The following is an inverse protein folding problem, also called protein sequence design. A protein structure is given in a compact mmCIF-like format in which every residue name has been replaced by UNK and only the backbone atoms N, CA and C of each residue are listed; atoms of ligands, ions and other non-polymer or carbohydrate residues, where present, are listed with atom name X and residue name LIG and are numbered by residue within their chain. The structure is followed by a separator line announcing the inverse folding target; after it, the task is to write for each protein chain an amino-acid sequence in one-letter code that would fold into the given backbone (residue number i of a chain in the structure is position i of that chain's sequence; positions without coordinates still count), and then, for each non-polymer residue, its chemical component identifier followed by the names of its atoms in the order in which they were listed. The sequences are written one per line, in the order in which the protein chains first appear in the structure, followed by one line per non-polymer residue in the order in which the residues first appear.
data_IF_238382209718
#
_entry.id   IF_238382209718
#
_cell.length_a   1.000
_cell.length_b   1.000
_cell.length_c   1.000
_cell.angle_alpha   90.00
_cell.angle_beta   90.00
_cell.angle_gamma   90.00
#
_symmetry.space_group_name_H-M   'P 1'
#
loop_
_entity.id
_entity.type
_entity.pdbx_description
1 polymer ?
#
# COMPACT_ATOMS: atom_id res chain seq x y z
N UNK A 1 6.56 -33.14 55.93
CA UNK A 1 7.77 -33.62 56.20
C UNK A 1 6.98 -35.26 56.07
N UNK A 2 6.56 -36.07 54.87
CA UNK A 2 8.21 -36.63 54.17
C UNK A 2 7.86 -38.38 55.54
N UNK A 3 7.74 -39.23 54.21
CA UNK A 3 7.59 -40.56 54.70
C UNK A 3 6.86 -41.36 54.85
N UNK A 4 6.67 -41.82 53.32
CA UNK A 4 7.20 -42.90 52.98
C UNK A 4 6.90 -44.40 53.72
N UNK A 5 6.56 -45.64 52.24
CA UNK A 5 6.69 -47.55 52.71
C UNK A 5 5.79 -47.97 53.00
N UNK A 6 5.02 -48.74 52.54
CA UNK A 6 5.06 -49.60 53.29
C UNK A 6 3.85 -51.23 54.35
N UNK A 7 2.70 -51.48 53.83
CA UNK A 7 2.55 -52.75 53.34
C UNK A 7 1.12 -53.27 53.45
N UNK A 8 1.14 -54.26 52.81
CA UNK A 8 -0.25 -55.05 52.15
C UNK A 8 -0.66 -55.43 53.90
N UNK A 9 -1.93 -55.48 53.58
CA UNK A 9 -2.80 -57.14 53.08
C UNK A 9 -4.05 -56.84 54.11
N UNK A 10 -5.19 -56.97 53.62
CA UNK A 10 -6.67 -57.49 53.65
C UNK A 10 -7.46 -56.60 54.50
N UNK A 11 -8.34 -55.87 53.57
CA UNK A 11 -9.73 -56.47 53.68
C UNK A 11 -11.16 -55.81 52.98
N UNK A 12 -11.03 -56.54 52.14
CA UNK A 12 -12.30 -56.81 51.04
C UNK A 12 -13.80 -56.10 51.63
N UNK A 13 -14.38 -55.27 50.89
CA UNK A 13 -15.70 -54.92 51.29
C UNK A 13 -15.94 -53.98 49.54
N UNK A 14 -16.71 -54.24 48.76
CA UNK A 14 -18.06 -54.52 47.94
C UNK A 14 -17.35 -53.72 46.82
N UNK A 15 -17.87 -54.81 45.96
CA UNK A 15 -18.05 -54.50 44.60
C UNK A 15 -19.12 -53.77 44.18
N UNK A 16 -19.06 -52.65 43.09
CA UNK A 16 -18.89 -52.47 41.92
C UNK A 16 -20.00 -52.90 41.07
N UNK A 17 -20.30 -52.40 40.03
CA UNK A 17 -20.98 -52.02 38.10
C UNK A 17 -21.83 -53.01 38.45
N UNK A 18 -22.78 -53.61 37.88
CA UNK A 18 -24.01 -54.21 37.04
C UNK A 18 -24.38 -53.63 35.93
N UNK A 19 -23.80 -53.74 34.62
CA UNK A 19 -24.96 -53.35 33.30
C UNK A 19 -24.08 -52.41 31.72
N UNK A 20 -24.49 -53.47 30.95
CA UNK A 20 -24.62 -54.31 30.38
C UNK A 20 -23.70 -54.60 29.12
N UNK A 21 -23.79 -56.24 28.64
CA UNK A 21 -23.08 -56.37 27.56
C UNK A 21 -24.39 -56.47 26.68
N UNK A 22 -23.69 -55.37 25.27
CA UNK A 22 -24.28 -55.36 24.19
C UNK A 22 -23.42 -55.99 22.90
N UNK A 23 -23.52 -56.97 22.10
CA UNK A 23 -22.58 -57.34 20.79
C UNK A 23 -22.21 -56.15 19.74
N UNK A 24 -20.91 -56.17 19.92
CA UNK A 24 -20.45 -55.57 18.21
C UNK A 24 -21.10 -55.95 16.65
N UNK A 25 -22.09 -55.44 16.87
CA UNK A 25 -22.55 -55.75 15.16
C UNK A 25 -21.48 -55.08 14.45
N UNK A 26 -20.96 -55.84 13.39
CA UNK A 26 -19.90 -55.15 12.26
C UNK A 26 -21.26 -54.48 11.16
N UNK A 27 -20.87 -53.03 11.34
CA UNK A 27 -21.86 -52.69 10.09
C UNK A 27 -21.11 -52.23 8.94
N UNK A 28 -21.24 -52.56 7.80
CA UNK A 28 -20.76 -52.61 6.56
C UNK A 28 -20.46 -51.33 6.33
N UNK A 29 -19.23 -50.75 5.92
CA UNK A 29 -18.75 -49.60 5.59
C UNK A 29 -19.15 -48.32 4.07
N UNK A 30 -20.26 -49.20 3.75
CA UNK A 30 -21.03 -48.40 2.42
C UNK A 30 -22.44 -48.15 2.77
N UNK A 31 -22.78 -48.38 4.36
CA UNK A 31 -24.22 -47.62 4.50
C UNK A 31 -24.56 -46.68 5.06
N UNK A 32 -23.25 -45.90 5.24
CA UNK A 32 -22.96 -44.30 5.77
C UNK A 32 -22.63 -43.19 4.25
N UNK A 33 -22.67 -43.59 3.58
CA UNK A 33 -22.53 -42.66 2.28
C UNK A 33 -23.82 -42.77 1.49
N UNK A 34 -25.04 -42.92 2.05
CA UNK A 34 -26.23 -43.27 1.11
C UNK A 34 -27.14 -42.19 1.78
N UNK A 35 -26.85 -41.33 3.46
CA UNK A 35 -27.62 -40.37 3.80
C UNK A 35 -27.90 -38.99 4.04
N UNK A 36 -26.96 -38.69 2.59
CA UNK A 36 -26.28 -37.22 2.82
C UNK A 36 -26.59 -37.00 1.31
N UNK A 37 -27.71 -37.46 1.08
CA UNK A 37 -28.41 -36.65 0.34
C UNK A 37 -30.03 -36.04 0.61
N UNK A 38 -29.78 -35.23 1.61
CA UNK A 38 -30.83 -34.21 1.65
C UNK A 38 -30.65 -32.80 0.65
N UNK A 39 -31.59 -32.80 -0.21
CA UNK A 39 -31.63 -31.71 -0.95
C UNK A 39 -30.94 -30.95 -0.47
N UNK A 40 -29.51 -30.33 -1.17
CA UNK A 40 -28.95 -28.91 -1.13
C UNK A 40 -30.18 -27.86 -1.91
N UNK A 41 -30.63 -27.08 -0.65
CA UNK A 41 -31.91 -25.81 -1.16
C UNK A 41 -31.11 -25.59 -2.47
N UNK A 42 -31.46 -24.81 -3.75
CA UNK A 42 -30.66 -24.46 -4.86
C UNK A 42 -31.09 -23.12 -4.54
N UNK A 43 -29.55 -21.98 -4.54
CA UNK A 43 -29.66 -20.71 -3.84
C UNK A 43 -30.62 -20.11 -4.77
N UNK A 44 -31.72 -20.00 -4.18
CA UNK A 44 -32.69 -19.33 -5.38
C UNK A 44 -33.50 -18.41 -3.75
N UNK A 45 -32.13 -16.99 -3.54
CA UNK A 45 -32.36 -16.03 -3.11
C UNK A 45 -31.41 -15.02 -3.54
N UNK A 46 -31.90 -13.92 -4.15
CA UNK A 46 -31.53 -12.58 -4.60
C UNK A 46 -31.11 -11.95 -3.32
N UNK A 47 -29.67 -12.57 -2.86
CA UNK A 47 -28.84 -11.77 -1.76
C UNK A 47 -28.84 -10.33 -1.74
N UNK A 48 -29.05 -9.16 -0.66
CA UNK A 48 -28.96 -8.05 -1.06
C UNK A 48 -27.79 -7.61 -1.32
N UNK A 49 -27.71 -7.52 -2.11
CA UNK A 49 -25.67 -6.76 -3.24
C UNK A 49 -25.12 -5.76 -1.72
N UNK A 50 -25.92 -5.25 -1.31
CA UNK A 50 -25.36 -4.27 -0.19
C UNK A 50 -25.68 -4.60 0.75
N UNK A 51 -25.00 -4.90 1.88
CA UNK A 51 -25.40 -5.32 3.42
C UNK A 51 -24.79 -3.89 4.22
N UNK A 52 -25.52 -3.66 5.11
CA UNK A 52 -25.45 -3.18 6.42
C UNK A 52 -24.33 -3.53 7.24
N UNK A 53 -23.08 -3.19 7.16
CA UNK A 53 -21.76 -3.76 7.69
C UNK A 53 -22.34 -3.49 9.47
N UNK A 54 -22.03 -2.40 9.43
CA UNK A 54 -22.12 -1.03 11.09
C UNK A 54 -22.74 -0.14 10.98
N UNK A 55 -22.99 0.28 12.07
CA UNK A 55 -23.48 1.83 12.17
C UNK A 55 -23.02 2.51 10.96
N UNK A 56 -23.86 3.55 9.62
CA UNK A 56 -23.20 4.56 8.62
C UNK A 56 -22.72 3.83 8.15
N UNK A 57 -22.14 2.49 7.89
CA UNK A 57 -21.03 2.02 7.06
C UNK A 57 -22.14 0.38 6.56
N UNK A 58 -22.12 0.45 4.86
CA UNK A 58 -22.25 -0.28 4.08
C UNK A 58 -21.65 -1.14 3.30
N UNK A 59 -21.84 -2.14 2.86
CA UNK A 59 -20.82 -2.68 1.70
C UNK A 59 -21.37 -3.09 0.61
N UNK A 60 -21.02 -3.09 -0.24
CA UNK A 60 -21.52 -3.67 -1.71
C UNK A 60 -20.44 -4.35 -2.42
N UNK A 61 -20.73 -5.76 -2.10
CA UNK A 61 -19.98 -7.02 -2.85
C UNK A 61 -19.67 -6.74 -4.47
N UNK A 62 -21.14 -6.59 -5.15
CA UNK A 62 -21.09 -6.19 -6.19
C UNK A 62 -20.18 -5.61 -6.90
N UNK A 63 -20.01 -4.47 -6.43
CA UNK A 63 -18.86 -3.52 -7.24
C UNK A 63 -17.73 -2.92 -6.34
N UNK A 64 -17.65 -4.22 -5.15
CA UNK A 64 -16.68 -4.16 -4.12
C UNK A 64 -16.29 -2.44 -3.37
N UNK A 65 -17.20 -1.86 -3.16
CA UNK A 65 -17.55 -0.62 -2.21
C UNK A 65 -17.92 -0.73 -0.82
N UNK A 66 -17.23 0.22 -0.55
CA UNK A 66 -17.99 0.51 1.07
C UNK A 66 -18.60 2.27 1.02
N UNK A 67 -19.58 2.08 1.22
CA UNK A 67 -20.85 3.28 1.39
C UNK A 67 -20.86 4.11 3.31
N UNK A 68 -20.46 4.95 3.16
CA UNK A 68 -20.28 5.77 4.48
C UNK A 68 -21.22 6.90 4.68
N UNK A 69 -22.14 6.93 5.65
CA UNK A 69 -22.93 7.78 5.75
C UNK A 69 -22.52 9.23 6.30
N UNK A 70 -23.09 10.11 5.90
CA UNK A 70 -22.19 11.62 7.00
C UNK A 70 -23.14 12.62 6.08
N UNK A 71 -22.58 13.85 6.68
CA UNK A 71 -22.97 15.36 6.40
C UNK A 71 -22.25 16.29 6.06
N UNK A 72 -22.79 17.50 5.47
CA UNK A 72 -21.54 18.54 5.00
C UNK A 72 -21.75 19.26 6.65
N UNK A 73 -20.54 19.49 7.52
CA UNK A 73 -20.14 20.29 8.31
C UNK A 73 -19.45 21.44 8.03
N UNK A 74 -18.79 21.50 7.08
CA UNK A 74 -17.87 22.69 6.69
C UNK A 74 -18.19 23.25 5.20
N UNK A 75 -18.13 24.48 4.36
CA UNK A 75 -18.04 25.13 3.66
C UNK A 75 -17.23 26.19 3.17
N UNK A 76 -16.07 26.71 3.89
CA UNK A 76 -15.85 27.93 4.19
C UNK A 76 -14.58 27.50 5.63
N UNK A 77 -13.26 27.75 5.71
CA UNK A 77 -12.79 27.65 6.45
C UNK A 77 -11.37 27.12 6.70
N UNK A 78 -10.87 26.92 7.70
CA UNK A 78 -9.28 26.21 7.52
C UNK A 78 -9.66 24.58 7.17
N UNK A 79 -8.95 23.71 6.27
CA UNK A 79 -9.05 22.61 6.05
C UNK A 79 -8.00 21.40 6.03
N UNK A 80 -7.82 20.61 7.15
CA UNK A 80 -7.02 19.72 7.43
C UNK A 80 -7.41 18.41 7.15
N UNK A 81 -9.14 18.21 6.85
CA UNK A 81 -9.82 16.75 6.71
C UNK A 81 -11.04 16.99 5.18
N UNK A 82 -10.99 16.43 4.76
CA UNK A 82 -12.20 16.10 3.88
C UNK A 82 -13.52 16.02 4.78
N UNK A 83 -12.88 14.37 5.56
CA UNK A 83 -13.92 13.58 6.66
C UNK A 83 -13.44 13.36 7.80
N UNK A 84 -14.46 13.86 8.77
CA UNK A 84 -14.17 13.51 9.87
C UNK A 84 -15.22 12.27 10.83
N UNK A 85 -14.93 12.14 11.68
CA UNK A 85 -15.97 11.70 12.75
C UNK A 85 -16.91 12.54 13.60
N UNK A 86 -17.93 12.06 14.03
CA UNK A 86 -18.58 13.05 15.36
C UNK A 86 -18.08 13.43 16.57
N UNK A 87 -18.23 14.58 17.10
CA UNK A 87 -17.51 15.46 17.79
C UNK A 87 -16.13 15.46 18.11
N UNK A 88 -15.33 15.62 16.98
CA UNK A 88 -14.09 15.43 16.65
C UNK A 88 -13.61 16.99 16.20
N UNK A 89 -13.29 16.58 14.69
CA UNK A 89 -13.08 17.69 13.80
C UNK A 89 -13.39 18.40 12.92
N UNK A 90 -15.01 18.38 13.29
CA UNK A 90 -15.83 19.27 12.24
C UNK A 90 -15.73 20.77 11.69
N UNK A 91 -14.62 21.16 12.44
CA UNK A 91 -14.69 22.86 12.30
C UNK A 91 -13.40 23.08 11.20
N UNK A 92 -13.04 21.73 10.62
CA UNK A 92 -11.78 21.73 10.16
C UNK A 92 -11.96 20.52 8.76
N UNK A 93 -13.28 20.32 8.49
CA UNK A 93 -14.02 19.14 7.86
C UNK A 93 -15.03 19.19 7.14
N UNK A 94 -14.60 18.78 5.92
CA UNK A 94 -16.05 19.30 5.10
C UNK A 94 -17.37 18.31 5.35
N UNK A 95 -17.20 17.26 5.95
CA UNK A 95 -17.77 15.86 5.86
C UNK A 95 -17.70 15.57 7.85
N UNK A 96 -18.87 15.89 8.03
CA UNK A 96 -18.72 14.43 9.44
C UNK A 96 -19.53 13.12 8.77
N UNK A 97 -18.82 12.18 8.84
CA UNK A 97 -19.80 10.48 9.07
C UNK A 97 -19.88 10.30 10.06
N UNK A 98 -21.35 9.42 10.17
CA UNK A 98 -22.21 8.44 11.14
C UNK A 98 -20.97 7.59 11.82
N UNK A 99 -20.21 6.97 11.24
CA UNK A 99 -19.77 6.33 10.91
C UNK A 99 -18.45 6.09 12.60
N UNK A 100 -17.99 5.20 12.95
CA UNK A 100 -16.77 4.62 13.41
C UNK A 100 -15.72 4.94 12.90
N UNK A 101 -14.74 5.15 12.63
CA UNK A 101 -13.17 5.21 12.06
C UNK A 101 -12.65 3.66 11.68
N UNK A 102 -12.98 3.26 12.60
CA UNK A 102 -12.75 1.39 12.90
C UNK A 102 -13.31 0.90 11.98
N UNK A 103 -14.54 1.03 11.87
CA UNK A 103 -15.61 0.11 10.95
C UNK A 103 -15.35 0.50 9.79
N UNK A 104 -14.92 1.29 9.14
CA UNK A 104 -14.40 2.01 8.05
C UNK A 104 -13.53 0.97 7.44
N UNK A 105 -11.97 1.20 8.43
CA UNK A 105 -11.37 0.40 8.20
C UNK A 105 -11.10 -1.03 8.02
N UNK A 106 -12.16 -1.46 8.89
CA UNK A 106 -12.48 -3.00 8.76
C UNK A 106 -13.06 -3.26 7.17
N UNK A 107 -14.35 -2.07 7.11
CA UNK A 107 -14.75 -2.53 5.65
C UNK A 107 -14.44 -2.32 4.71
N UNK A 108 -12.92 -1.44 4.74
CA UNK A 108 -12.21 -1.59 3.30
C UNK A 108 -11.13 -2.93 3.14
N UNK A 109 -10.72 -3.05 4.24
CA UNK A 109 -10.42 -4.55 4.86
C UNK A 109 -11.35 -5.76 3.86
N UNK A 110 -12.22 -5.66 4.10
CA UNK A 110 -13.43 -6.53 3.69
C UNK A 110 -13.16 -7.11 2.30
N UNK A 111 -13.33 -5.59 1.14
CA UNK A 111 -13.43 -6.03 0.30
C UNK A 111 -11.93 -5.86 -0.82
N UNK A 112 -11.31 -6.35 0.18
CA UNK A 112 -10.09 -6.54 -0.65
C UNK A 112 -8.67 -5.22 -0.49
N UNK A 113 -8.88 -4.28 0.50
CA UNK A 113 -7.63 -3.70 0.37
C UNK A 113 -6.95 -3.81 1.38
N UNK A 114 -5.68 -3.70 1.39
CA UNK A 114 -4.59 -3.99 2.36
C UNK A 114 -3.92 -2.09 2.59
N UNK A 115 -4.09 -2.50 4.20
CA UNK A 115 -3.55 -0.97 4.62
C UNK A 115 -2.05 -1.21 4.63
N UNK A 116 -1.56 -0.07 4.42
CA UNK A 116 -0.11 -0.09 5.14
C UNK A 116 0.05 0.91 6.56
N UNK A 117 0.39 2.35 5.96
CA UNK A 117 0.57 3.05 7.30
C UNK A 117 0.47 4.41 6.83
N UNK A 118 0.00 5.43 7.88
CA UNK A 118 0.47 6.81 7.74
C UNK A 118 1.45 7.02 7.68
N UNK A 119 1.93 8.28 7.16
CA UNK A 119 2.91 9.27 7.30
C UNK A 119 3.39 9.06 8.21
N UNK A 120 4.91 9.36 8.63
CA UNK A 120 5.61 9.97 9.43
C UNK A 120 7.50 10.99 9.46
N UNK A 121 7.17 11.04 10.25
CA UNK A 121 8.40 12.04 10.65
C UNK A 121 9.53 11.16 11.48
N UNK A 122 10.90 10.31 10.86
CA UNK A 122 11.44 9.75 12.14
C UNK A 122 12.21 11.13 12.84
N UNK A 123 12.37 11.10 13.77
CA UNK A 123 13.35 11.72 14.42
C UNK A 123 14.79 11.51 14.36
N UNK A 124 15.19 10.21 14.38
CA UNK A 124 16.62 10.02 14.52
C UNK A 124 17.12 9.71 12.91
N UNK A 125 16.70 9.90 11.90
CA UNK A 125 17.08 9.92 10.44
C UNK A 125 17.05 11.29 9.88
N UNK A 126 15.70 12.08 11.15
CA UNK A 126 15.11 13.27 10.18
C UNK A 126 15.15 13.05 8.99
N UNK A 127 14.09 11.87 8.58
CA UNK A 127 13.45 11.70 7.47
C UNK A 127 11.90 11.79 7.75
N UNK A 128 11.36 11.97 6.51
CA UNK A 128 9.91 12.09 6.40
C UNK A 128 9.56 11.01 5.74
N UNK A 129 9.10 9.64 6.09
CA UNK A 129 8.30 8.95 5.31
C UNK A 129 7.03 8.92 4.81
N UNK A 130 6.82 8.50 3.69
CA UNK A 130 5.07 9.14 3.05
C UNK A 130 4.36 7.53 3.49
N UNK A 131 3.11 7.75 3.02
CA UNK A 131 2.13 6.90 3.69
C UNK A 131 1.93 5.80 2.59
N UNK A 132 2.07 4.62 3.15
CA UNK A 132 1.74 3.82 1.97
C UNK A 132 0.22 3.02 2.40
N UNK A 133 -0.06 1.91 1.56
CA UNK A 133 -1.01 1.50 1.28
C UNK A 133 -2.05 0.90 -0.26
N UNK A 134 -2.90 0.50 -0.24
CA UNK A 134 -3.48 0.84 -1.40
C UNK A 134 -4.17 1.59 -2.04
N UNK A 135 -4.57 1.94 -2.89
CA UNK A 135 -4.86 3.19 -3.31
C UNK A 135 -6.01 2.90 -3.47
N UNK A 136 -7.56 3.95 -3.09
CA UNK A 136 -8.56 4.29 -2.78
C UNK A 136 -8.64 5.27 -3.99
N UNK A 137 -10.42 5.31 -4.48
CA UNK A 137 -11.20 6.36 -5.09
C UNK A 137 -11.87 6.76 -4.13
N UNK A 138 -12.41 7.99 -3.69
CA UNK A 138 -13.41 8.29 -2.99
C UNK A 138 -14.37 8.74 -4.12
N UNK A 139 -15.68 9.01 -3.94
CA UNK A 139 -17.20 9.51 -4.44
C UNK A 139 -17.95 10.09 -2.96
N UNK A 140 -18.59 11.30 -3.41
CA UNK A 140 -19.14 11.89 -2.73
C UNK A 140 -20.92 12.04 -3.49
N UNK A 141 -21.64 11.20 -2.95
CA UNK A 141 -22.91 10.92 -3.32
C UNK A 141 -23.72 11.81 -2.52
N UNK A 142 -24.51 12.62 -2.95
CA UNK A 142 -25.72 13.33 -2.39
C UNK A 142 -26.67 13.96 -3.24
N UNK A 143 -28.13 14.39 -2.57
CA UNK A 143 -29.21 14.64 -3.49
C UNK A 143 -29.35 16.25 -3.17
N UNK A 144 -29.58 17.05 -4.49
CA UNK A 144 -29.87 18.08 -4.82
C UNK A 144 -30.99 18.47 -5.49
N UNK A 145 -32.08 19.10 -5.33
CA UNK A 145 -33.12 19.78 -6.36
C UNK A 145 -33.41 18.97 -6.59
N UNK A 146 -33.85 17.18 -6.21
CA UNK A 146 -34.34 15.90 -6.29
C UNK A 146 -33.78 15.35 -7.12
N UNK A 147 -32.19 15.68 -7.54
CA UNK A 147 -31.50 14.71 -8.78
C UNK A 147 -30.24 14.26 -7.91
N UNK A 148 -30.24 12.83 -7.82
CA UNK A 148 -28.85 12.23 -7.19
C UNK A 148 -27.29 12.71 -8.15
N UNK A 149 -26.45 13.72 -7.31
CA UNK A 149 -25.10 13.91 -7.55
C UNK A 149 -24.50 12.78 -7.21
N UNK A 150 -23.07 12.36 -8.05
CA UNK A 150 -21.72 11.79 -7.78
C UNK A 150 -20.68 12.31 -8.32
N UNK A 151 -19.42 12.82 -7.45
CA UNK A 151 -18.72 13.50 -7.52
C UNK A 151 -17.35 12.89 -7.31
N UNK A 152 -16.22 13.01 -7.36
CA UNK A 152 -15.15 12.66 -6.96
C UNK A 152 -14.69 14.18 -5.76
N UNK A 153 -14.10 13.32 -4.75
CA UNK A 153 -13.74 14.20 -3.91
C UNK A 153 -13.12 15.77 -4.24
N UNK A 154 -12.45 15.18 -4.58
CA UNK A 154 -11.42 16.87 -5.33
C UNK A 154 -12.34 17.68 -5.76
N UNK A 155 -13.09 17.59 -6.19
CA UNK A 155 -14.14 18.69 -6.76
C UNK A 155 -14.81 19.66 -5.75
N UNK A 156 -14.95 19.48 -4.61
CA UNK A 156 -15.31 19.94 -3.06
C UNK A 156 -14.14 20.71 -2.70
N UNK A 157 -12.99 20.50 -3.37
CA UNK A 157 -11.70 21.38 -2.56
C UNK A 157 -11.02 22.04 -3.94
N UNK A 158 -10.19 23.21 -3.69
CA UNK A 158 -9.30 23.37 -4.40
C UNK A 158 -8.21 23.92 -3.84
N UNK A 159 -7.12 24.30 -4.55
CA UNK A 159 -5.82 25.01 -4.07
C UNK A 159 -6.15 25.87 -3.65
N UNK A 160 -5.52 26.30 -2.14
CA UNK A 160 -5.07 27.69 -1.41
C UNK A 160 -4.24 28.70 -2.25
N UNK A 161 -4.91 30.00 -2.71
CA UNK A 161 -4.40 31.14 -3.22
C UNK A 161 -3.95 31.94 -2.39
N UNK A 162 -2.56 33.00 -1.98
CA UNK A 162 -2.47 33.70 -0.92
C UNK A 162 -3.37 34.72 -1.35
N UNK A 163 -4.50 34.71 -0.16
CA UNK A 163 -4.91 35.90 0.39
C UNK A 163 -6.41 35.25 -0.59
N UNK A 164 -6.54 34.44 -0.42
CA UNK A 164 -7.90 33.56 -0.85
C UNK A 164 -9.37 33.85 -0.53
N UNK A 165 -10.23 34.80 -1.22
CA UNK A 165 -11.93 34.71 -1.17
C UNK A 165 -12.41 33.47 -1.57
N UNK A 166 -13.67 32.97 -1.18
CA UNK A 166 -14.71 32.10 -1.86
C UNK A 166 -14.49 32.40 -3.52
N UNK A 167 -14.68 31.66 -4.28
CA UNK A 167 -14.78 31.60 -5.67
C UNK A 167 -13.65 31.58 -7.01
N UNK A 168 -12.56 31.87 -6.30
CA UNK A 168 -11.39 31.61 -7.50
C UNK A 168 -9.87 30.93 -7.27
N UNK A 169 -10.61 29.34 -6.76
CA UNK A 169 -9.48 28.45 -7.48
C UNK A 169 -9.83 27.67 -8.73
N UNK A 170 -8.55 26.89 -9.39
CA UNK A 170 -8.45 26.03 -9.99
C UNK A 170 -8.83 24.96 -9.69
N UNK A 171 -9.96 24.05 -10.06
CA UNK A 171 -10.14 22.89 -9.90
C UNK A 171 -8.62 21.78 -9.52
N UNK A 172 -9.46 21.12 -8.59
CA UNK A 172 -8.08 20.03 -7.77
C UNK A 172 -8.21 18.92 -8.85
N UNK A 173 -6.87 18.67 -8.97
CA UNK A 173 -6.78 17.11 -10.49
C UNK A 173 -6.44 16.19 -9.25
N UNK A 174 -6.96 15.00 -9.82
CA UNK A 174 -7.53 13.80 -8.92
C UNK A 174 -6.19 13.45 -8.32
N UNK A 175 -6.24 13.08 -6.80
CA UNK A 175 -5.90 12.63 -6.11
C UNK A 175 -5.02 11.05 -5.41
N UNK A 176 -3.91 11.29 -5.05
CA UNK A 176 -3.30 9.73 -4.60
C UNK A 176 -4.02 9.86 -3.32
N UNK A 177 -5.30 8.85 -2.99
CA UNK A 177 -5.63 8.40 -1.62
C UNK A 177 -5.21 7.35 -1.85
N UNK A 178 -4.54 6.88 -0.28
CA UNK A 178 -3.90 5.85 0.04
C UNK A 178 -5.03 5.08 1.36
N UNK A 179 -5.22 4.06 1.19
CA UNK A 179 -5.55 3.00 2.35
C UNK A 179 -4.41 2.83 3.54
N UNK A 180 -4.14 4.06 3.99
CA UNK A 180 -2.70 4.14 5.25
C UNK A 180 -3.15 3.42 6.24
N UNK A 181 -4.50 3.25 6.84
CA UNK A 181 -4.92 2.69 7.57
C UNK A 181 -4.51 3.43 9.21
N UNK A 182 -4.54 2.59 10.20
CA UNK A 182 -3.93 4.04 11.61
C UNK A 182 -3.19 3.33 12.33
N UNK A 183 -2.18 3.64 13.39
CA UNK A 183 -1.84 3.02 14.11
C UNK A 183 -3.01 2.71 15.17
N UNK A 184 -2.36 1.23 16.01
CA UNK A 184 -3.18 0.46 17.06
C UNK A 184 -2.15 0.74 17.92
N UNK A 185 -2.72 1.42 19.57
CA UNK A 185 -2.13 1.57 20.67
C UNK A 185 -1.99 0.23 21.79
N UNK A 186 -1.02 0.44 22.40
CA UNK A 186 -0.85 -0.90 23.16
C UNK A 186 -1.69 -1.55 23.81
N UNK A 187 -2.41 -0.48 24.29
CA UNK A 187 -4.11 -0.96 24.96
C UNK A 187 -5.02 -1.38 23.91
N UNK A 188 -4.79 -1.37 22.32
CA UNK A 188 -5.69 -2.11 21.64
C UNK A 188 -6.48 -0.56 21.41
N UNK A 189 -6.63 0.81 21.30
CA UNK A 189 -7.06 1.48 20.77
C UNK A 189 -6.76 1.66 19.46
N UNK A 190 -7.74 2.19 18.26
CA UNK A 190 -7.07 2.34 16.82
C UNK A 190 -7.65 3.89 16.61
N UNK A 191 -6.01 4.20 16.58
CA UNK A 191 -5.90 5.99 16.43
C UNK A 191 -6.67 6.85 16.25
N UNK A 192 -7.31 6.52 15.09
CA UNK A 192 -8.54 7.06 14.28
C UNK A 192 -9.73 7.26 15.33
N UNK A 193 -10.01 6.49 15.74
CA UNK A 193 -11.44 6.51 16.63
C UNK A 193 -11.45 8.34 17.27
N UNK A 194 -10.24 7.92 18.19
CA UNK A 194 -10.61 9.29 19.33
C UNK A 194 -9.75 10.73 18.19
N UNK A 195 -9.38 10.22 17.61
CA UNK A 195 -8.96 11.46 16.77
C UNK A 195 -9.84 11.93 15.35
N UNK A 196 -10.45 11.42 15.09
CA UNK A 196 -11.75 11.64 14.14
C UNK A 196 -11.11 11.14 12.65
N UNK A 197 -10.32 11.05 12.46
CA UNK A 197 -9.43 11.38 11.32
C UNK A 197 -9.69 10.27 9.93
N UNK A 198 -10.53 10.66 9.38
CA UNK A 198 -10.98 9.22 8.36
C UNK A 198 -10.41 9.69 7.28
N UNK A 199 -10.37 11.05 6.60
CA UNK A 199 -9.97 11.35 5.12
C UNK A 199 -9.06 12.79 5.34
N UNK A 200 -7.38 12.18 5.31
CA UNK A 200 -6.73 13.88 5.88
C UNK A 200 -6.40 14.38 4.11
N UNK A 201 -6.12 15.75 4.58
CA UNK A 201 -5.38 16.43 3.46
C UNK A 201 -4.54 16.78 3.79
N UNK A 202 -3.80 17.18 4.93
CA UNK A 202 -2.36 17.25 5.78
C UNK A 202 -2.13 16.02 6.64
N UNK A 203 -0.88 16.06 7.44
CA UNK A 203 -0.29 14.86 7.68
C UNK A 203 -0.91 14.68 8.84
N UNK A 204 -1.49 13.35 9.69
CA UNK A 204 -1.90 12.94 10.63
C UNK A 204 -1.71 11.41 10.66
N UNK A 205 -1.09 11.18 11.58
CA UNK A 205 -0.26 9.81 11.89
C UNK A 205 -1.28 8.81 12.35
N UNK A 206 -2.41 9.43 12.57
CA UNK A 206 -3.90 8.26 12.82
C UNK A 206 -4.69 8.36 11.61
N UNK A 207 -4.59 8.75 10.17
CA UNK A 207 -5.15 9.03 9.29
C UNK A 207 -5.76 7.38 8.49
N UNK A 208 -7.23 7.25 8.47
CA UNK A 208 -7.15 6.07 7.67
C UNK A 208 -6.71 6.34 6.39
N UNK A 209 -7.28 7.37 5.71
CA UNK A 209 -6.93 7.44 4.18
C UNK A 209 -6.10 9.09 4.35
N UNK A 210 -4.88 8.60 3.38
CA UNK A 210 -3.78 9.62 3.56
C UNK A 210 -3.29 10.21 2.25
N UNK A 211 -2.60 11.56 2.32
CA UNK A 211 -2.14 11.49 0.78
C UNK A 211 -0.34 11.13 1.27
N UNK A 212 0.33 10.33 0.09
CA UNK A 212 1.58 9.94 -0.06
C UNK A 212 2.54 11.03 -0.01
N UNK A 213 2.51 12.42 -0.08
CA UNK A 213 3.17 13.41 -0.31
C UNK A 213 2.42 14.26 0.94
N UNK A 214 3.62 14.77 1.18
CA UNK A 214 3.90 15.71 2.73
C UNK A 214 3.16 17.09 2.39
N UNK A 215 1.87 17.31 3.29
CA UNK A 215 0.91 18.60 3.40
C UNK A 215 1.09 18.77 5.48
N UNK A 216 1.88 19.68 4.98
CA UNK A 216 1.55 20.70 6.40
C UNK A 216 0.61 20.82 7.63
N UNK A 217 0.30 20.71 8.46
CA UNK A 217 -1.06 20.98 9.22
C UNK A 217 -1.00 22.43 9.56
N UNK A 218 0.15 23.50 9.50
CA UNK A 218 0.10 24.76 9.94
C UNK A 218 -0.83 25.51 9.26
N UNK A 219 -1.59 26.09 9.98
CA UNK A 219 -2.58 27.09 9.41
C UNK A 219 -1.88 28.35 8.42
N UNK A 220 -1.04 28.39 9.02
CA UNK A 220 -0.27 29.29 7.60
C UNK A 220 0.18 28.82 5.96
N UNK A 221 0.20 27.11 5.80
CA UNK A 221 0.78 26.64 4.87
C UNK A 221 -0.32 25.44 4.48
N UNK A 222 -1.51 25.11 5.04
CA UNK A 222 -2.93 24.93 4.63
C UNK A 222 -2.66 24.97 3.21
N UNK A 223 -2.40 23.67 2.14
CA UNK A 223 -2.71 23.93 0.90
C UNK A 223 -3.83 23.69 -0.01
N UNK A 224 -4.94 23.36 0.44
CA UNK A 224 -6.31 23.42 0.29
C UNK A 224 -7.02 24.13 0.89
N UNK A 225 -8.68 24.90 0.69
CA UNK A 225 -9.70 24.79 1.11
C UNK A 225 -10.86 24.38 0.59
N UNK A 226 -12.01 24.84 1.37
CA UNK A 226 -13.11 24.22 0.83
C UNK A 226 -13.48 25.04 -0.89
N UNK A 227 -13.94 23.95 -1.63
CA UNK A 227 -14.74 25.11 -2.92
C UNK A 227 -16.46 25.51 -2.71
N UNK A 228 -16.50 25.87 -2.32
CA UNK A 228 -17.88 26.35 -1.28
C UNK A 228 -18.88 26.16 -2.58
N UNK A 229 -18.98 26.65 -3.72
CA UNK A 229 -19.90 26.96 -4.75
C UNK A 229 -19.83 24.93 -5.35
N UNK A 230 -18.83 24.47 -5.11
CA UNK A 230 -19.59 22.95 -5.23
C UNK A 230 -19.70 21.87 -4.39
N UNK A 231 -19.63 22.45 -2.96
CA UNK A 231 -20.33 21.77 -1.76
C UNK A 231 -21.65 22.86 -1.37
N UNK A 232 -22.36 21.63 -1.57
CA UNK A 232 -23.84 21.79 -1.16
C UNK A 232 -24.15 22.23 0.64
N UNK A 233 -25.38 23.11 1.03
CA UNK A 233 -25.60 23.87 1.78
C UNK A 233 -25.16 22.65 3.06
N UNK A 234 -25.11 23.35 4.36
CA UNK A 234 -24.73 22.57 5.73
C UNK A 234 -25.91 22.10 6.07
N UNK A 235 -25.73 20.77 6.61
CA UNK A 235 -26.38 19.36 6.68
C UNK A 235 -26.73 18.40 6.02
N UNK A 236 -26.69 18.61 4.77
CA UNK A 236 -26.78 18.17 3.29
C UNK A 236 -26.05 16.80 3.56
N UNK A 237 -27.24 15.52 3.54
CA UNK A 237 -26.92 15.02 3.61
C UNK A 237 -26.41 14.04 2.95
N UNK A 238 -25.15 12.60 2.95
CA UNK A 238 -24.26 12.58 1.68
C UNK A 238 -23.52 11.22 1.62
N UNK A 239 -23.41 10.37 1.17
CA UNK A 239 -22.65 9.05 1.37
C UNK A 239 -21.64 9.58 0.37
N UNK A 240 -20.60 8.85 1.70
CA UNK A 240 -18.83 8.65 0.60
C UNK A 240 -19.14 7.43 0.46
N UNK A 241 -18.52 7.11 -0.81
CA UNK A 241 -18.25 6.16 -1.32
C UNK A 241 -16.91 5.37 -1.79
N UNK A 242 -16.49 4.47 -1.64
CA UNK A 242 -14.87 3.86 -1.22
C UNK A 242 -14.60 2.65 -1.99
N UNK A 243 -13.81 2.78 -2.95
CA UNK A 243 -13.60 1.43 -4.01
C UNK A 243 -11.60 1.83 -3.71
N UNK A 244 -11.34 0.17 -4.23
CA UNK A 244 -10.05 -0.15 -4.75
C UNK A 244 -9.59 1.07 -6.15
N UNK A 245 -8.60 2.24 -6.08
CA UNK A 245 -7.94 3.12 -6.52
C UNK A 245 -6.94 2.44 -7.89
N UNK A 246 -6.68 3.28 -8.71
CA UNK A 246 -6.02 2.74 -10.06
C UNK A 246 -4.48 2.58 -9.17
N UNK A 247 -3.87 1.31 -9.01
CA UNK A 247 -3.03 0.99 -9.24
C UNK A 247 -1.60 1.49 -10.12
N UNK A 248 -1.01 2.42 -9.01
CA UNK A 248 0.13 3.85 -9.75
C UNK A 248 1.08 2.51 -10.03
N UNK A 249 1.69 2.67 -11.18
CA UNK A 249 3.04 2.40 -12.23
C UNK A 249 3.45 3.53 -12.48
N UNK A 250 4.85 3.24 -12.55
CA UNK A 250 5.71 4.31 -12.62
C UNK A 250 6.88 3.90 -14.12
N UNK A 251 7.10 4.47 -15.02
CA UNK A 251 7.99 4.24 -15.89
C UNK A 251 8.92 5.95 -15.29
N UNK A 252 10.56 5.03 -14.93
CA UNK A 252 11.27 6.60 -14.37
C UNK A 252 12.10 6.96 -15.86
N UNK A 253 13.00 7.98 -16.05
CA UNK A 253 13.69 8.33 -17.05
C UNK A 253 14.53 7.27 -17.32
N UNK A 254 15.14 6.60 -16.70
CA UNK A 254 16.10 4.90 -17.52
C UNK A 254 15.34 3.87 -17.69
N UNK A 255 13.66 4.35 -17.49
CA UNK A 255 12.76 2.86 -17.88
C UNK A 255 12.48 1.71 -16.82
N UNK A 256 13.22 2.03 -15.62
CA UNK A 256 12.89 1.58 -14.66
C UNK A 256 11.22 1.22 -13.81
N UNK A 257 10.81 0.39 -12.71
CA UNK A 257 9.20 0.35 -12.80
C UNK A 257 9.28 0.31 -11.76
N UNK A 258 8.44 1.25 -11.15
CA UNK A 258 7.82 1.48 -9.55
C UNK A 258 6.28 0.99 -9.52
N UNK A 259 6.19 0.38 -8.66
CA UNK A 259 4.59 0.04 -8.24
C UNK A 259 4.03 0.86 -6.71
N UNK A 260 3.33 1.58 -6.49
CA UNK A 260 2.81 2.15 -5.47
C UNK A 260 4.07 2.88 -4.65
N UNK A 261 4.76 3.54 -5.43
CA UNK A 261 6.02 4.21 -4.87
C UNK A 261 7.74 3.70 -4.51
N UNK A 262 7.48 1.82 -5.11
CA UNK A 262 8.35 0.98 -4.61
C UNK A 262 8.75 0.55 -6.23
N UNK A 263 10.53 0.48 -5.88
CA UNK A 263 11.34 0.59 -7.46
C UNK A 263 10.69 -1.54 -7.19
N UNK A 264 10.50 -2.12 -8.38
CA UNK A 264 10.66 -3.28 -8.52
C UNK A 264 10.85 -3.88 -9.82
N UNK A 265 11.47 -4.92 -9.92
CA UNK A 265 12.39 -6.03 -10.80
C UNK A 265 10.86 -6.24 -11.70
N UNK A 266 11.41 -6.24 -13.13
CA UNK A 266 10.04 -6.43 -14.12
C UNK A 266 9.51 -8.24 -13.56
N UNK A 267 10.12 -8.71 -12.94
CA UNK A 267 9.48 -9.49 -12.30
C UNK A 267 8.54 -10.00 -11.45
N UNK A 268 9.29 -9.14 -10.28
CA UNK A 268 8.16 -8.44 -9.37
C UNK A 268 6.98 -7.75 -10.15
N UNK A 269 7.39 -6.71 -10.77
CA UNK A 269 5.77 -6.48 -11.43
C UNK A 269 4.75 -7.04 -12.10
N UNK A 270 5.43 -8.03 -12.83
CA UNK A 270 4.61 -9.25 -12.98
C UNK A 270 4.21 -9.95 -12.32
N UNK A 271 4.62 -10.62 -11.49
CA UNK A 271 3.78 -11.49 -10.45
C UNK A 271 2.77 -10.49 -9.90
N UNK A 272 2.81 -9.14 -9.33
CA UNK A 272 2.25 -8.29 -8.52
C UNK A 272 1.17 -8.56 -9.26
N UNK A 273 1.32 -7.81 -10.43
CA UNK A 273 -0.11 -7.41 -11.92
C UNK A 273 -0.86 -8.56 -11.43
N UNK A 274 -0.04 -10.42 -11.88
CA UNK A 274 -1.00 -11.06 -12.15
C UNK A 274 -2.12 -11.37 -10.50
N UNK A 275 -1.32 -11.38 -9.68
CA UNK A 275 -1.56 -11.19 -8.15
C UNK A 275 -3.29 -10.08 -8.17
N UNK A 276 -2.84 -8.84 -8.17
CA UNK A 276 -3.84 -8.32 -8.15
C UNK A 276 -5.06 -8.38 -9.22
N UNK A 277 -4.66 -9.00 -10.81
CA UNK A 277 -5.64 -9.39 -11.68
C UNK A 277 -6.36 -10.53 -11.16
N UNK A 278 -6.03 -11.39 -10.00
CA UNK A 278 -6.35 -12.54 -9.55
C UNK A 278 -7.34 -12.53 -8.39
N UNK A 279 -7.25 -11.28 -7.74
CA UNK A 279 -7.70 -10.62 -6.76
C UNK A 279 -9.24 -10.01 -6.53
N UNK A 280 -8.61 -9.42 -8.12
CA UNK A 280 -10.02 -8.55 -8.82
C UNK A 280 -9.63 -8.09 -10.08
N UNK A 281 -10.48 -8.70 -10.70
CA UNK A 281 -10.68 -8.77 -12.47
C UNK A 281 -10.90 -7.28 -13.30
N UNK A 282 -11.37 -6.39 -11.96
CA UNK A 282 -11.75 -5.24 -12.60
C UNK A 282 -10.61 -3.86 -11.64
N UNK A 283 -9.53 -4.49 -11.73
CA UNK A 283 -8.08 -3.69 -11.01
C UNK A 283 -7.93 -2.64 -12.18
N UNK A 284 -7.75 -1.30 -11.86
CA UNK A 284 -7.13 -0.19 -12.70
C UNK A 284 -5.75 0.23 -12.30
N UNK A 285 -5.12 0.29 -13.55
CA UNK A 285 -4.01 0.80 -13.49
C UNK A 285 -3.77 2.05 -13.97
N UNK A 286 -2.83 3.36 -12.96
CA UNK A 286 -2.28 4.35 -14.01
C UNK A 286 -1.09 4.32 -13.96
N UNK A 287 -0.35 3.85 -15.50
CA UNK A 287 0.82 4.25 -15.95
C UNK A 287 1.59 5.81 -15.96
N UNK A 288 2.42 5.78 -15.47
CA UNK A 288 3.09 7.50 -15.82
C UNK A 288 4.17 7.07 -16.11
N UNK A 289 4.38 7.79 -17.03
CA UNK A 289 5.62 7.81 -17.94
C UNK A 289 6.91 9.06 -17.74
N UNK A 290 7.89 9.18 -17.57
CA UNK A 290 8.56 10.17 -17.53
C UNK A 290 9.04 10.22 -18.46
N UNK A 291 9.40 11.60 -19.12
CA UNK A 291 8.88 12.45 -20.52
C UNK A 291 10.76 11.58 -21.02
N UNK A 292 11.74 11.45 -20.41
CA UNK A 292 13.04 11.16 -20.74
C UNK A 292 13.02 9.21 -20.73
N UNK A 293 11.90 8.68 -20.52
CA UNK A 293 11.57 7.13 -20.33
C UNK A 293 12.21 6.81 -21.89
N UNK A 294 12.76 6.05 -22.19
CA UNK A 294 13.77 5.17 -23.09
C UNK A 294 12.24 4.73 -24.01
N UNK A 295 12.63 4.61 -25.52
CA UNK A 295 11.21 3.85 -26.19
C UNK A 295 11.12 2.82 -26.14
N UNK A 296 12.28 2.15 -25.76
CA UNK A 296 12.40 0.71 -25.61
C UNK A 296 11.75 0.34 -24.37
N UNK A 297 12.05 1.03 -23.32
CA UNK A 297 11.69 0.53 -21.88
C UNK A 297 10.44 0.52 -22.02
N UNK A 298 9.71 1.35 -21.97
CA UNK A 298 8.37 1.66 -22.58
C UNK A 298 7.46 0.64 -23.29
N UNK A 299 7.71 0.21 -24.58
CA UNK A 299 7.32 -0.76 -25.37
C UNK A 299 7.80 -2.10 -24.61
N UNK A 300 8.88 -2.50 -24.09
CA UNK A 300 8.48 -3.41 -23.08
C UNK A 300 7.94 -3.68 -22.11
N UNK A 301 7.84 -2.69 -21.55
CA UNK A 301 6.52 -2.73 -20.47
C UNK A 301 5.23 -2.66 -20.80
N UNK A 302 4.86 -1.87 -21.84
CA UNK A 302 3.57 -2.73 -22.52
C UNK A 302 3.22 -3.78 -22.99
N UNK A 303 4.24 -4.67 -23.79
CA UNK A 303 4.19 -5.83 -24.29
C UNK A 303 4.08 -6.78 -23.23
N UNK A 304 4.32 -6.56 -22.23
CA UNK A 304 4.28 -6.69 -20.66
C UNK A 304 3.09 -6.92 -20.29
N UNK A 305 1.77 -6.28 -20.44
CA UNK A 305 0.94 -5.80 -19.62
C UNK A 305 0.12 -6.38 -20.66
N UNK A 306 0.47 -6.65 -22.03
CA UNK A 306 -0.51 -6.95 -23.20
C UNK A 306 -0.36 -9.09 -22.85
N UNK A 307 0.88 -9.14 -22.48
CA UNK A 307 1.52 -10.58 -22.13
C UNK A 307 0.73 -11.50 -21.59
N UNK A 308 0.07 -10.25 -20.14
CA UNK A 308 -0.13 -10.50 -18.72
C UNK A 308 -1.94 -10.29 -18.77
N UNK A 309 -2.50 -10.33 -19.92
CA UNK A 309 -3.90 -10.00 -20.60
C UNK A 309 -4.71 -8.62 -19.90
N UNK A 310 -4.02 -7.30 -19.56
CA UNK A 310 -4.06 -6.51 -18.68
C UNK A 310 -5.23 -5.85 -19.74
N UNK A 311 -6.49 -5.56 -19.69
CA UNK A 311 -7.37 -4.76 -20.73
C UNK A 311 -6.90 -2.96 -20.56
N UNK A 312 -6.62 -2.94 -21.80
CA UNK A 312 -6.50 -1.61 -22.45
C UNK A 312 -7.23 -0.57 -21.50
N UNK A 313 -8.08 -0.36 -21.58
CA UNK A 313 -9.72 0.00 -20.73
C UNK A 313 -9.52 0.55 -19.33
N UNK A 314 -8.47 -0.52 -19.01
CA UNK A 314 -8.34 -0.48 -17.39
C UNK A 314 -7.07 0.60 -17.00
N UNK A 315 -6.29 0.36 -18.03
CA UNK A 315 -4.64 1.70 -17.97
C UNK A 315 -5.25 2.78 -18.51
N UNK A 316 -5.02 4.00 -17.30
CA UNK A 316 -4.62 5.50 -17.79
C UNK A 316 -3.16 5.68 -18.13
N UNK A 317 -2.74 5.73 -19.55
CA UNK A 317 -1.56 6.70 -19.39
C UNK A 317 -1.53 7.98 -19.11
N UNK A 318 -0.49 8.63 -18.62
CA UNK A 318 0.06 9.89 -17.94
C UNK A 318 1.20 9.83 -18.61
N UNK A 319 1.28 11.12 -19.67
CA UNK A 319 2.76 11.52 -19.55
C UNK A 319 3.51 12.59 -18.35
N UNK A 320 4.17 12.01 -18.33
CA UNK A 320 4.79 13.46 -17.02
C UNK A 320 5.06 14.65 -17.75
N UNK A 321 4.66 15.69 -17.37
CA UNK A 321 5.54 17.35 -17.51
C UNK A 321 7.31 17.53 -17.76
N UNK A 322 7.13 17.40 -16.53
CA UNK A 322 8.48 17.09 -15.71
C UNK A 322 9.67 15.60 -15.69
N UNK A 323 10.74 15.63 -15.71
CA UNK A 323 11.20 14.49 -15.50
C UNK A 323 11.81 14.71 -14.03
N UNK A 324 11.84 13.06 -13.43
CA UNK A 324 12.08 13.47 -11.96
C UNK A 324 13.53 12.50 -12.27
N UNK A 325 14.66 12.87 -12.05
CA UNK A 325 15.67 12.46 -12.03
C UNK A 325 15.61 10.91 -10.67
N UNK A 326 16.01 9.84 -11.64
CA UNK A 326 15.83 8.36 -10.53
C UNK A 326 16.45 8.85 -9.44
N UNK A 327 15.83 8.63 -8.46
CA UNK A 327 16.22 8.26 -7.43
C UNK A 327 17.49 7.43 -7.36
N UNK A 328 18.71 8.14 -6.80
CA UNK A 328 19.69 7.47 -7.06
C UNK A 328 20.23 6.85 -8.81
N UNK A 329 20.51 7.67 -9.57
CA UNK A 329 21.17 7.61 -10.88
C UNK A 329 22.48 8.83 -10.25
N UNK A 330 23.74 7.13 -10.42
CA UNK A 330 24.52 8.31 -10.01
C UNK A 330 25.19 9.29 -10.93
N UNK A 331 24.82 9.08 -12.46
CA UNK A 331 25.64 9.41 -13.27
C UNK A 331 25.30 11.03 -13.42
N UNK A 332 23.48 11.10 -13.35
CA UNK A 332 22.27 12.08 -13.52
C UNK A 332 22.74 12.82 -12.49
N UNK A 333 23.35 12.30 -11.12
CA UNK A 333 23.42 13.35 -9.65
C UNK A 333 24.62 13.69 -10.35
N UNK A 334 25.82 13.37 -10.80
CA UNK A 334 27.17 13.51 -11.39
C UNK A 334 26.96 14.65 -12.18
N UNK A 335 26.08 14.93 -13.29
CA UNK A 335 26.03 15.22 -14.24
C UNK A 335 25.12 16.42 -13.65
N UNK A 336 23.91 16.61 -12.63
CA UNK A 336 23.83 17.95 -12.28
C UNK A 336 24.54 18.19 -11.54
N UNK A 337 25.69 17.89 -10.10
CA UNK A 337 26.47 18.48 -9.88
C UNK A 337 27.66 19.18 -10.83
N UNK A 338 28.02 18.64 -11.78
CA UNK A 338 28.65 19.45 -12.60
C UNK A 338 28.23 20.63 -13.18
N UNK A 339 26.83 20.44 -13.83
CA UNK A 339 26.33 21.42 -14.31
C UNK A 339 25.97 22.87 -13.41
N UNK A 340 25.67 22.49 -11.91
CA UNK A 340 24.99 23.10 -10.84
C UNK A 340 26.42 24.08 -10.36
N UNK A 341 27.88 23.49 -10.67
CA UNK A 341 28.98 23.97 -10.07
C UNK A 341 29.57 25.06 -11.02
N UNK A 342 28.84 24.44 -12.91
CA UNK A 342 29.42 25.37 -13.80
C UNK A 342 28.60 26.95 -13.88
N UNK A 343 27.60 27.17 -13.37
CA UNK A 343 26.84 28.27 -13.11
C UNK A 343 27.68 29.27 -12.61
N UNK A 344 27.52 30.28 -13.22
CA UNK A 344 28.97 31.42 -12.39
C UNK A 344 28.43 32.04 -11.56
N UNK A 345 28.94 31.95 -10.16
CA UNK A 345 28.30 32.34 -8.90
C UNK A 345 28.32 33.52 -9.14
N UNK A 346 27.24 34.01 -8.86
CA UNK A 346 27.14 35.74 -8.16
C UNK A 346 28.11 35.37 -6.64
N UNK A 347 28.88 36.49 -6.64
CA UNK A 347 29.22 36.97 -5.52
C UNK A 347 30.07 36.42 -4.45
N UNK A 348 30.90 36.68 -4.10
CA UNK A 348 31.83 35.45 -3.04
C UNK A 348 31.86 35.77 -1.68
N UNK A 349 30.73 35.28 -1.34
CA UNK A 349 30.52 34.79 0.67
C UNK A 349 30.27 33.97 0.97
N UNK A 350 30.93 32.78 1.85
CA UNK A 350 30.83 31.71 2.55
C UNK A 350 30.15 30.61 1.52
N UNK A 351 31.10 29.65 1.15
CA UNK A 351 30.98 28.39 0.47
C UNK A 351 30.08 27.84 1.87
N UNK A 352 29.25 27.18 1.56
CA UNK A 352 28.06 26.76 2.67
C UNK A 352 28.89 25.27 2.86
N UNK A 353 28.48 24.83 4.14
CA UNK A 353 29.44 24.18 4.79
C UNK A 353 29.09 22.27 3.88
N UNK A 354 27.83 22.28 3.44
CA UNK A 354 27.77 21.13 2.36
C UNK A 354 28.78 20.88 1.61
N UNK A 355 29.18 22.13 0.88
CA UNK A 355 30.02 22.08 -0.70
C UNK A 355 31.49 21.36 -0.45
N UNK A 356 32.06 21.18 1.06
CA UNK A 356 33.09 20.61 2.43
C UNK A 356 32.59 19.20 2.38
N UNK A 357 31.79 18.68 2.88
CA UNK A 357 31.81 17.64 3.07
C UNK A 357 30.93 16.78 1.72
N UNK A 358 30.43 17.39 1.06
CA UNK A 358 30.45 16.41 -0.12
C UNK A 358 31.75 16.47 -1.40
N UNK A 359 32.96 17.29 -1.10
CA UNK A 359 34.27 17.54 -1.40
C UNK A 359 34.74 15.64 -0.55
N UNK A 360 34.42 16.31 0.65
CA UNK A 360 34.87 14.55 1.03
C UNK A 360 34.50 13.24 0.89
N UNK A 361 33.07 13.13 0.88
CA UNK A 361 32.29 12.45 0.13
C UNK A 361 32.79 11.64 -1.09
N UNK A 362 32.73 12.50 -1.67
CA UNK A 362 33.16 11.95 -3.26
C UNK A 362 34.88 11.56 -3.36
N UNK A 363 35.52 12.05 -2.34
CA UNK A 363 37.05 11.64 -2.39
C UNK A 363 36.83 10.06 -1.64
N UNK A 364 36.23 10.01 -0.64
CA UNK A 364 35.74 8.43 0.30
C UNK A 364 35.33 7.70 -0.65
N UNK A 365 34.39 7.92 -1.91
CA UNK A 365 33.69 7.15 -2.91
C UNK A 365 34.74 6.56 -4.00
N UNK A 366 35.99 7.53 -4.33
CA UNK A 366 36.52 7.41 -5.31
C UNK A 366 38.04 6.37 -4.50
N UNK A 367 37.69 6.48 -3.67
CA UNK A 367 39.11 5.32 -2.84
C UNK A 367 38.45 4.35 -2.94
N UNK A 368 37.38 4.15 -2.45
CA UNK A 368 36.37 2.80 -2.12
C UNK A 368 36.22 1.87 -3.62
N UNK A 369 36.31 3.51 -4.34
CA UNK A 369 35.91 2.74 -5.82
C UNK A 369 37.28 1.99 -6.66
N UNK A 370 38.21 2.67 -5.94
CA UNK A 370 39.93 1.74 -6.06
C UNK A 370 40.11 0.56 -5.21
N UNK A 371 40.02 0.35 -4.20
CA UNK A 371 39.91 -0.67 -3.32
C UNK A 371 39.19 -1.63 -4.19
N UNK A 372 37.99 -1.31 -4.42
CA UNK A 372 36.59 -2.65 -5.24
C UNK A 372 38.52 -2.71 -6.35
N UNK A 373 38.22 -2.14 -7.20
CA UNK A 373 39.23 -2.65 -8.24
C UNK A 373 40.03 -3.68 -8.19
N UNK A 374 41.19 -2.83 -7.28
CA UNK A 374 42.18 -3.93 -6.95
C UNK A 374 41.87 -4.95 -6.62
N UNK A 375 40.93 -5.30 -5.65
CA UNK A 375 40.41 -6.68 -5.19
C UNK A 375 39.87 -7.57 -6.49
N UNK A 376 39.09 -6.81 -7.03
CA UNK A 376 38.34 -7.38 -8.41
C UNK A 376 39.55 -8.31 -9.17
N UNK A 377 40.72 -7.45 -9.31
CA UNK A 377 41.82 -7.69 -10.24
C UNK A 377 42.71 -9.03 -9.67
N UNK A 378 42.88 -8.58 -8.41
CA UNK A 378 43.16 -9.81 -7.34
C UNK A 378 42.58 -11.15 -7.62
N UNK A 379 41.73 -11.15 -7.20
CA UNK A 379 40.74 -12.24 -7.29
C UNK A 379 40.82 -12.61 -8.99
N UNK A 380 40.71 -11.78 -9.93
CA UNK A 380 40.41 -12.42 -11.26
C UNK A 380 42.03 -13.41 -11.86
N UNK A 381 43.58 -12.37 -10.90
CA UNK A 381 44.34 -13.58 -11.04
C UNK A 381 44.73 -14.59 -9.92
N UNK A 382 43.99 -14.83 -9.06
CA UNK A 382 43.80 -15.75 -8.20
C UNK A 382 43.23 -17.19 -8.78
N UNK A 383 41.67 -16.33 -9.58
CA UNK A 383 41.23 -17.34 -10.51
C UNK A 383 42.08 -18.32 -11.53
N UNK A 384 43.39 -17.17 -12.21
CA UNK A 384 43.90 -17.72 -13.24
C UNK A 384 44.84 -18.76 -12.93
N UNK A 385 45.31 -18.51 -11.27
CA UNK A 385 46.30 -19.06 -10.96
C UNK A 385 45.80 -20.81 -10.55
N UNK A 386 44.71 -20.88 -9.99
CA UNK A 386 43.55 -21.54 -9.95
C UNK A 386 43.44 -22.71 -11.18
N UNK A 387 43.01 -22.36 -12.09
CA UNK A 387 42.96 -22.42 -13.76
C UNK A 387 44.61 -23.32 -14.17
N UNK A 388 45.30 -22.57 -13.94
CA UNK A 388 46.54 -23.24 -14.16
C UNK A 388 46.97 -24.36 -13.65
N UNK A 389 47.02 -24.34 -12.09
CA UNK A 389 47.17 -25.17 -11.38
C UNK A 389 46.21 -26.82 -12.34
N UNK A 390 44.76 -26.45 -12.12
CA UNK A 390 44.20 -27.66 -12.41
C UNK A 390 44.39 -28.10 -14.10
N UNK A 391 45.25 -27.28 -14.73
CA UNK A 391 46.04 -27.81 -16.20
C UNK A 391 47.28 -28.70 -15.87
N UNK A 392 47.90 -28.79 -14.73
CA UNK A 392 49.06 -29.32 -14.61
C UNK A 392 48.69 -30.64 -14.13
N UNK A 393 47.99 -30.44 -13.49
CA UNK A 393 47.47 -31.89 -12.44
C UNK A 393 47.42 -33.38 -13.70
N UNK A 394 47.81 -34.38 -13.50
CA UNK A 394 47.68 -35.52 -14.61
C UNK A 394 45.98 -35.78 -14.15
N UNK A 395 45.35 -36.20 -14.73
CA UNK A 395 43.79 -37.21 -14.66
C UNK A 395 44.24 -38.15 -14.45
N UNK A 396 44.40 -39.04 -13.52
CA UNK A 396 44.64 -40.35 -13.41
C UNK A 396 43.61 -41.26 -13.51
N UNK A 397 43.13 -41.53 -14.58
CA UNK A 397 42.17 -42.30 -14.55
C UNK A 397 41.90 -43.78 -14.13
N UNK A 398 40.76 -44.25 -13.01
CA UNK A 398 40.77 -45.04 -12.10
C UNK A 398 39.58 -46.00 -13.56
N UNK A 399 40.51 -47.10 -13.58
CA UNK A 399 39.44 -48.13 -14.31
C UNK A 399 38.39 -49.14 -13.32
N UNK A 400 37.16 -49.35 -14.34
CA UNK A 400 36.31 -50.26 -13.62
C UNK A 400 36.49 -51.48 -12.85
N UNK A 401 36.40 -51.64 -11.86
CA UNK A 401 36.28 -53.34 -11.45
C UNK A 401 35.84 -53.87 -11.92
N UNK A 402 35.67 -54.75 -12.48
CA UNK A 402 34.97 -55.92 -13.57
C UNK A 402 35.88 -57.49 -12.32
N UNK A 403 34.83 -57.96 -11.62
CA UNK A 403 34.87 -59.04 -10.84
C UNK A 403 34.27 -59.72 -11.82
N UNK A 404 35.05 -61.13 -12.43
CA UNK A 404 34.42 -62.52 -12.83
C UNK A 404 33.62 -63.44 -11.79
N UNK A 405 32.30 -63.78 -11.86
CA UNK A 405 31.46 -65.09 -11.61
C UNK A 405 32.70 -66.06 -11.62
N UNK A 406 32.57 -66.86 -9.99
CA UNK A 406 32.48 -68.22 -9.74
C UNK A 406 32.55 -68.78 -8.81
#
# INVERSE_FOLDING_TARGET
MRGILESLVSRTILAALAAVLFPASFVPENAVAAQLTESRPTPTTTQPKIIDYQRGVRINWRDREVEVDGQVVLREGALELFACSPLTREHESIVCVDARPLHIYQALGLIGLNPGRPSYFDPDTRRYYPARGDPVEIEVRYVSDGRTHREPIEKWMRRAKPGDKPGNGSDLPPQPWIFAGSYMTEEGTFGADPEGTVIAVVEFGSSIIALPDYHSDSNAELWLVPNTERIPPLYTRCTLVFRHGPVRMTLDSVGRVEISQRRVTMAEATSTIQRLRGENQNVRFWLTIDPQCPADRESGFRTLLERLKVPAKSITVIRSTASRPANHDPQAMARWILETASSPAGSPTTQPAWAKATKRIVAELATRTRIFQARTEDLAGYLEQLGSGLRKTPITTIAPNTQPNQ
#
